data_IF_802148878905
#
_entry.id   IF_802148878905
#
_cell.length_a   1.000
_cell.length_b   1.000
_cell.length_c   1.000
_cell.angle_alpha   90.00
_cell.angle_beta   90.00
_cell.angle_gamma   90.00
#
_symmetry.space_group_name_H-M   'P 1'
#
loop_
_entity.id
_entity.type
_entity.pdbx_description
1 polymer ?
#
# COMPACT_ATOMS: atom_id res chain seq x y z
N UNK A 1 -48.28 -44.52 2.30
CA UNK A 1 -47.50 -45.00 3.33
C UNK A 1 -46.10 -44.39 2.30
N UNK A 2 -46.36 -42.99 2.85
CA UNK A 2 -44.92 -42.28 1.90
C UNK A 2 -43.99 -41.90 3.04
N UNK A 3 -42.95 -42.36 3.23
CA UNK A 3 -41.96 -41.22 4.16
C UNK A 3 -40.85 -41.78 3.55
N UNK A 4 -40.00 -43.04 2.93
CA UNK A 4 -38.76 -43.38 2.79
C UNK A 4 -37.95 -42.69 1.36
N UNK A 5 -38.51 -42.20 0.72
CA UNK A 5 -37.78 -40.90 -0.49
C UNK A 5 -37.56 -39.53 0.15
N UNK A 6 -38.11 -39.15 1.17
CA UNK A 6 -38.13 -37.49 1.52
C UNK A 6 -36.40 -37.80 2.63
N UNK A 7 -35.83 -38.66 3.57
CA UNK A 7 -34.96 -39.17 4.12
C UNK A 7 -33.53 -39.02 3.48
N UNK A 8 -33.24 -39.69 1.87
CA UNK A 8 -32.73 -39.68 1.77
C UNK A 8 -31.92 -38.55 0.47
N UNK A 9 -32.63 -37.96 0.19
CA UNK A 9 -32.57 -36.42 -0.31
C UNK A 9 -32.22 -35.17 0.73
N UNK A 10 -32.81 -35.37 2.47
CA UNK A 10 -32.38 -34.88 3.28
C UNK A 10 -30.83 -34.76 3.84
N UNK A 11 -30.38 -36.52 3.87
CA UNK A 11 -28.98 -36.37 3.98
C UNK A 11 -28.20 -36.29 2.90
N UNK A 12 -28.64 -36.50 2.10
CA UNK A 12 -27.85 -36.06 0.72
C UNK A 12 -26.97 -34.62 0.60
N UNK A 13 -28.47 -33.31 0.72
CA UNK A 13 -28.03 -32.18 1.03
C UNK A 13 -27.35 -31.97 2.35
N UNK A 14 -27.70 -32.52 3.64
CA UNK A 14 -27.12 -32.25 4.46
C UNK A 14 -25.10 -32.87 4.52
N UNK A 15 -24.92 -33.92 3.71
CA UNK A 15 -23.11 -34.22 3.24
C UNK A 15 -22.54 -33.32 1.79
N UNK A 16 -23.62 -32.38 1.41
CA UNK A 16 -22.81 -31.44 0.42
C UNK A 16 -22.82 -29.98 0.93
N UNK A 17 -24.10 -30.50 1.92
CA UNK A 17 -23.59 -28.83 2.86
C UNK A 17 -22.74 -28.68 3.66
N UNK A 18 -21.73 -29.76 4.36
CA UNK A 18 -20.93 -30.09 5.30
C UNK A 18 -20.16 -30.37 4.54
N UNK A 19 -19.44 -30.98 3.53
CA UNK A 19 -18.75 -30.82 2.06
C UNK A 19 -18.34 -29.24 2.04
N UNK A 20 -19.29 -28.33 1.36
CA UNK A 20 -18.89 -26.82 1.26
C UNK A 20 -18.57 -25.77 2.39
N UNK A 21 -19.18 -26.25 3.33
CA UNK A 21 -18.37 -25.82 4.93
C UNK A 21 -17.07 -26.18 5.30
N UNK A 22 -16.30 -27.04 4.82
CA UNK A 22 -15.12 -28.04 5.14
C UNK A 22 -14.15 -27.33 3.68
N UNK A 23 -14.69 -27.43 2.54
CA UNK A 23 -14.19 -26.67 1.68
C UNK A 23 -14.14 -25.17 1.68
N UNK A 24 -14.91 -24.08 2.47
CA UNK A 24 -15.03 -23.11 2.15
C UNK A 24 -13.84 -22.69 3.65
N UNK A 25 -13.99 -23.62 4.74
CA UNK A 25 -12.87 -23.66 5.71
C UNK A 25 -12.02 -23.41 5.41
N UNK A 26 -11.37 -25.10 4.07
CA UNK A 26 -10.08 -24.96 3.85
C UNK A 26 -9.81 -23.88 2.72
N UNK A 27 -10.68 -23.46 2.15
CA UNK A 27 -10.25 -22.14 0.96
C UNK A 27 -9.53 -20.94 2.08
N UNK A 28 -10.99 -20.81 3.05
CA UNK A 28 -10.36 -19.61 3.91
C UNK A 28 -9.18 -19.66 5.27
N UNK A 29 -8.43 -20.66 5.14
CA UNK A 29 -7.79 -21.12 5.97
C UNK A 29 -6.53 -21.01 4.75
N UNK A 30 -6.54 -21.35 3.53
CA UNK A 30 -5.70 -21.20 2.58
C UNK A 30 -5.55 -20.01 2.14
N UNK A 31 -6.35 -19.03 2.34
CA UNK A 31 -6.61 -17.34 2.33
C UNK A 31 -6.26 -16.81 3.32
N UNK A 32 -6.73 -17.42 4.63
CA UNK A 32 -5.50 -17.08 5.51
C UNK A 32 -4.14 -17.18 6.26
N UNK A 33 -3.93 -18.48 5.30
CA UNK A 33 -2.24 -18.81 4.86
C UNK A 33 -2.13 -17.78 3.71
N UNK A 34 -1.99 -17.75 3.09
CA UNK A 34 -1.52 -16.68 1.90
C UNK A 34 -1.35 -15.01 2.50
N UNK A 35 -1.74 -14.60 3.54
CA UNK A 35 -1.74 -13.88 4.20
C UNK A 35 0.07 -14.00 4.68
N UNK A 36 0.61 -13.65 3.68
CA UNK A 36 2.29 -13.97 3.99
C UNK A 36 2.83 -12.56 4.24
N UNK A 37 2.71 -12.47 5.86
CA UNK A 37 2.99 -11.25 6.55
C UNK A 37 4.68 -10.90 5.98
N UNK A 38 4.73 -9.72 5.02
CA UNK A 38 5.99 -9.06 4.41
C UNK A 38 6.38 -8.89 6.09
N UNK A 39 7.74 -8.80 6.34
CA UNK A 39 8.18 -7.98 7.65
C UNK A 39 7.85 -6.81 7.43
N UNK A 40 7.43 -5.81 7.73
CA UNK A 40 7.07 -4.21 7.22
C UNK A 40 7.12 -3.56 8.56
N UNK A 41 8.12 -3.02 9.13
CA UNK A 41 8.60 -1.72 9.72
C UNK A 41 7.90 -0.65 9.25
N UNK A 42 6.99 -0.19 10.24
CA UNK A 42 6.47 1.28 9.47
C UNK A 42 6.74 2.05 10.50
N UNK A 43 8.05 3.40 10.93
CA UNK A 43 7.66 4.73 11.73
C UNK A 43 7.29 5.87 10.92
N UNK A 44 6.40 6.12 11.59
CA UNK A 44 5.54 7.50 11.19
C UNK A 44 5.67 8.55 12.18
N UNK A 45 5.95 9.43 11.83
CA UNK A 45 5.82 11.24 13.35
C UNK A 45 5.14 11.65 12.22
N UNK A 46 4.07 12.44 13.19
CA UNK A 46 3.35 14.28 12.70
C UNK A 46 3.36 15.03 13.49
N UNK A 47 3.80 16.20 13.73
CA UNK A 47 3.89 17.13 14.30
C UNK A 47 3.09 18.48 13.84
N UNK A 48 2.27 18.91 14.83
CA UNK A 48 1.38 20.27 14.01
C UNK A 48 1.60 21.66 14.75
N UNK A 49 2.04 22.55 14.32
CA UNK A 49 1.99 23.91 14.93
C UNK A 49 1.49 25.37 14.54
N UNK A 50 0.93 25.66 14.94
CA UNK A 50 0.61 27.35 14.29
C UNK A 50 0.33 27.43 12.86
N UNK A 51 -0.61 26.04 12.42
CA UNK A 51 -1.05 25.97 10.90
C UNK A 51 -0.07 25.17 9.98
N UNK A 52 1.09 24.75 10.70
CA UNK A 52 2.19 24.05 10.31
C UNK A 52 1.92 22.60 10.50
N UNK A 53 2.33 21.88 9.27
CA UNK A 53 1.90 20.07 9.51
C UNK A 53 3.35 19.71 8.60
N UNK A 54 4.24 19.40 10.07
CA UNK A 54 5.25 17.91 9.72
C UNK A 54 4.81 16.80 9.67
N UNK A 55 5.29 15.76 8.21
CA UNK A 55 5.44 14.31 8.43
C UNK A 55 6.09 13.87 8.38
N UNK A 56 6.84 12.81 8.56
CA UNK A 56 7.78 11.65 8.03
C UNK A 56 7.54 10.14 8.35
N UNK A 57 7.96 9.69 7.67
CA UNK A 57 7.74 8.07 7.28
C UNK A 57 8.98 7.42 6.82
N UNK A 58 9.57 6.67 7.78
CA UNK A 58 10.24 5.00 7.27
C UNK A 58 9.83 3.62 7.18
N UNK A 59 9.98 3.44 6.01
CA UNK A 59 9.40 2.01 5.74
C UNK A 59 10.23 1.06 4.91
N UNK A 60 10.97 0.22 5.76
CA UNK A 60 11.19 -1.11 5.53
C UNK A 60 10.47 -2.08 5.31
N UNK A 61 10.33 -2.84 3.90
CA UNK A 61 9.94 -3.79 3.68
C UNK A 61 10.70 -5.11 3.21
N UNK A 62 11.03 -5.95 4.48
CA UNK A 62 11.69 -7.21 4.03
C UNK A 62 10.94 -8.32 2.54
N UNK A 63 11.68 -8.93 2.32
CA UNK A 63 11.26 -10.24 1.88
C UNK A 63 10.29 -11.09 2.69
N UNK A 64 10.09 -12.28 2.87
CA UNK A 64 9.14 -13.01 3.36
C UNK A 64 10.04 -14.21 2.78
N UNK A 65 11.41 -14.46 1.94
CA UNK A 65 12.38 -15.42 2.08
C UNK A 65 13.12 -15.38 2.61
N UNK A 66 13.90 -15.78 3.91
CA UNK A 66 15.29 -15.45 4.74
C UNK A 66 16.48 -14.99 3.13
N UNK A 67 16.78 -16.47 2.22
CA UNK A 67 17.60 -15.96 1.26
C UNK A 67 17.19 -14.83 0.15
N UNK A 68 16.21 -14.03 0.82
CA UNK A 68 15.79 -13.03 -0.44
C UNK A 68 15.95 -11.78 0.46
N UNK A 69 16.73 -11.76 1.47
CA UNK A 69 17.25 -10.70 2.41
C UNK A 69 17.62 -9.26 1.26
N UNK A 70 18.38 -9.49 0.28
CA UNK A 70 18.43 -8.70 -0.77
C UNK A 70 18.03 -8.09 -1.40
N UNK A 71 16.43 -8.39 -1.20
CA UNK A 71 15.64 -7.54 -1.78
C UNK A 71 14.84 -6.55 -1.16
N UNK A 72 15.17 -6.37 0.41
CA UNK A 72 14.38 -5.39 0.90
C UNK A 72 14.57 -3.84 0.37
N UNK A 73 13.01 -3.27 1.01
CA UNK A 73 13.29 -2.15 0.03
C UNK A 73 12.74 -0.99 1.70
N UNK A 74 13.62 -0.06 1.38
CA UNK A 74 13.57 1.32 2.21
C UNK A 74 13.38 1.97 1.65
N UNK A 75 12.04 2.93 2.18
CA UNK A 75 11.53 3.92 1.44
C UNK A 75 11.41 5.20 2.84
N UNK A 76 11.40 6.40 2.39
CA UNK A 76 11.87 7.71 3.49
C UNK A 76 10.42 8.08 2.80
N UNK A 77 9.53 8.98 3.57
CA UNK A 77 9.17 10.19 2.69
C UNK A 77 8.88 11.29 4.36
N UNK A 78 8.88 12.24 3.70
CA UNK A 78 8.94 13.32 4.20
C UNK A 78 7.45 14.73 3.61
N UNK A 79 6.99 15.34 4.70
CA UNK A 79 5.93 16.11 4.11
C UNK A 79 5.96 17.80 4.90
N UNK A 80 6.01 18.79 4.80
CA UNK A 80 5.89 19.69 5.36
C UNK A 80 4.35 20.61 4.31
N UNK A 81 3.55 21.46 5.21
CA UNK A 81 2.52 21.93 4.62
C UNK A 81 2.31 22.86 5.91
N UNK A 82 1.40 23.84 5.07
CA UNK A 82 0.55 25.17 5.60
C UNK A 82 -0.60 24.78 5.25
N UNK A 83 -1.58 25.50 6.61
CA UNK A 83 -2.86 25.59 6.44
C UNK A 83 -3.06 26.88 5.57
N UNK A 84 -4.23 26.68 4.57
CA UNK A 84 -4.51 27.70 3.81
C UNK A 84 -5.48 28.45 4.33
N UNK A 85 -6.58 27.68 3.97
CA UNK A 85 -8.09 27.82 4.40
C UNK A 85 -8.54 26.44 5.03
N UNK A 86 -9.36 27.18 6.38
CA UNK A 86 -9.97 25.24 6.86
C UNK A 86 -9.28 24.44 7.31
N UNK A 87 -9.67 23.66 6.64
CA UNK A 87 -9.02 21.75 6.57
C UNK A 87 -8.31 22.17 5.24
N UNK A 88 -7.67 22.50 4.39
CA UNK A 88 -7.06 22.49 3.41
C UNK A 88 -5.70 23.28 3.56
N UNK A 89 -4.75 22.19 3.32
CA UNK A 89 -2.94 22.57 3.70
C UNK A 89 -2.41 22.23 2.14
N UNK A 90 -1.38 23.58 1.78
CA UNK A 90 -0.25 23.46 1.12
C UNK A 90 0.69 23.23 1.48
N UNK A 91 2.10 22.73 0.13
CA UNK A 91 2.91 22.78 0.81
C UNK A 91 3.74 21.47 0.04
N UNK A 92 5.14 20.99 0.65
CA UNK A 92 6.15 20.28 -0.44
C UNK A 92 5.68 18.59 0.75
N UNK A 93 6.40 17.88 -0.30
CA UNK A 93 6.80 16.12 0.07
C UNK A 93 7.95 15.91 -0.91
N UNK A 94 8.53 14.97 -0.09
CA UNK A 94 10.06 14.55 -0.79
C UNK A 94 9.52 12.72 -0.29
N UNK A 95 9.92 11.95 -1.42
CA UNK A 95 10.14 10.79 -1.03
C UNK A 95 11.09 10.30 -1.77
N UNK A 96 12.03 9.39 -0.67
CA UNK A 96 13.36 8.58 -1.15
C UNK A 96 12.95 7.26 -0.81
N UNK A 97 13.54 6.39 -2.21
CA UNK A 97 13.82 4.91 -1.82
C UNK A 97 15.10 4.75 -2.24
N UNK A 98 15.49 3.81 -0.86
CA UNK A 98 16.79 3.23 -1.57
C UNK A 98 16.97 2.64 -2.34
N UNK A 99 18.56 2.03 -2.95
CA UNK A 99 18.54 1.27 -3.65
C UNK A 99 18.15 -0.35 -3.58
N UNK A 100 18.14 -1.26 -3.85
CA UNK A 100 17.85 -2.59 -3.90
C UNK A 100 17.74 -3.47 -4.90
N UNK A 101 18.34 -4.76 -4.00
CA UNK A 101 18.53 -6.05 -5.47
C UNK A 101 16.67 -6.36 -6.08
N UNK A 102 16.96 -6.50 -7.33
CA UNK A 102 15.86 -7.28 -7.80
C UNK A 102 16.22 -8.76 -8.03
N UNK A 103 15.89 -9.47 -7.59
CA UNK A 103 16.52 -11.22 -7.55
C UNK A 103 16.16 -11.51 -8.59
N UNK A 104 14.32 -11.39 -9.48
CA UNK A 104 14.12 -11.71 -10.25
C UNK A 104 14.45 -11.30 -11.77
N UNK A 105 15.15 -10.43 -11.51
CA UNK A 105 16.28 -9.99 -12.74
C UNK A 105 17.76 -10.05 -12.54
N UNK A 106 17.78 -10.66 -11.46
CA UNK A 106 19.47 -10.26 -11.32
C UNK A 106 20.01 -9.10 -11.05
N UNK A 107 19.58 -7.82 -11.06
CA UNK A 107 20.53 -6.67 -11.10
C UNK A 107 19.92 -5.50 -9.77
N UNK A 108 20.74 -5.01 -9.74
CA UNK A 108 20.81 -3.94 -8.67
C UNK A 108 20.00 -3.05 -9.79
N UNK A 109 18.32 -2.35 -8.59
CA UNK A 109 17.47 -1.14 -8.88
C UNK A 109 18.19 0.27 -7.81
N UNK A 110 17.93 1.22 -8.79
CA UNK A 110 18.80 2.55 -8.57
C UNK A 110 17.91 2.99 -7.23
N UNK A 111 18.51 3.80 -6.09
CA UNK A 111 18.12 4.62 -5.73
C UNK A 111 16.85 5.60 -6.75
N UNK A 112 15.45 6.09 -5.88
CA UNK A 112 14.66 6.70 -6.37
C UNK A 112 13.92 8.29 -5.68
N UNK A 113 14.32 9.30 -5.91
CA UNK A 113 14.15 10.46 -5.59
C UNK A 113 13.16 11.20 -5.80
N UNK A 114 12.12 11.62 -4.86
CA UNK A 114 10.84 12.43 -5.95
C UNK A 114 10.57 13.62 -4.78
N UNK A 115 10.23 14.69 -4.97
CA UNK A 115 9.87 16.00 -4.59
C UNK A 115 8.69 16.93 -5.71
N UNK A 116 8.14 17.21 -4.58
CA UNK A 116 7.52 18.60 -5.01
C UNK A 116 5.97 18.93 -4.37
N UNK A 117 5.29 19.63 -4.91
CA UNK A 117 3.88 20.30 -4.33
C UNK A 117 2.73 18.93 -3.89
N UNK A 118 2.02 19.57 -3.41
CA UNK A 118 1.22 18.60 -2.45
C UNK A 118 0.09 19.63 -2.19
N UNK A 119 -0.96 19.72 -2.27
CA UNK A 119 -2.38 20.17 -1.76
C UNK A 119 -3.30 18.70 -1.13
N UNK A 120 -3.68 19.20 0.40
CA UNK A 120 -4.61 18.34 0.90
C UNK A 120 -5.54 18.72 1.59
N UNK A 121 -6.42 18.14 2.10
CA UNK A 121 -7.85 17.97 2.99
C UNK A 121 -8.01 17.12 3.71
N UNK A 122 -7.76 17.70 4.98
CA UNK A 122 -9.01 16.82 5.57
C UNK A 122 -10.35 17.30 6.05
N UNK A 123 -10.92 15.70 5.62
CA UNK A 123 -12.27 15.46 5.49
C UNK A 123 -12.96 14.87 6.77
N UNK A 124 -12.03 14.64 7.77
CA UNK A 124 -12.47 14.18 9.21
C UNK A 124 -11.07 14.16 9.72
N UNK A 125 -11.04 13.86 10.91
CA UNK A 125 -10.01 13.14 11.61
C UNK A 125 -9.32 12.35 10.96
N UNK A 126 -10.07 11.24 10.95
CA UNK A 126 -9.06 10.41 10.48
C UNK A 126 -8.92 10.33 9.05
N UNK A 127 -9.60 10.81 7.73
CA UNK A 127 -9.32 10.59 6.78
C UNK A 127 -8.98 12.22 6.24
N UNK A 128 -7.69 11.97 5.04
CA UNK A 128 -7.12 13.03 4.48
C UNK A 128 -7.38 12.33 2.68
N UNK A 129 -7.81 13.52 1.88
CA UNK A 129 -7.67 13.34 0.42
C UNK A 129 -6.41 14.29 0.03
N UNK A 130 -5.94 14.41 -1.14
CA UNK A 130 -5.52 15.35 -1.69
C UNK A 130 -4.75 15.17 -3.12
N UNK A 131 -4.06 15.89 -3.50
CA UNK A 131 -3.13 15.89 -5.05
C UNK A 131 -1.88 16.26 -4.22
N UNK A 132 -0.86 15.20 -5.21
CA UNK A 132 0.92 15.45 -5.43
C UNK A 132 1.49 15.69 -6.30
N UNK A 133 2.06 16.53 -6.19
CA UNK A 133 2.69 16.88 -7.89
C UNK A 133 4.16 16.09 -7.73
N UNK A 134 4.31 15.26 -7.68
CA UNK A 134 5.98 14.43 -7.56
C UNK A 134 6.98 14.51 -8.67
N UNK A 135 7.63 15.43 -8.98
CA UNK A 135 8.68 14.94 -9.68
C UNK A 135 10.03 14.24 -9.34
N UNK A 136 10.49 13.31 -10.53
CA UNK A 136 11.76 12.31 -10.14
C UNK A 136 12.70 13.16 -10.25
N UNK A 137 13.50 13.27 -9.40
CA UNK A 137 14.77 14.35 -9.15
C UNK A 137 16.01 13.33 -9.37
N UNK A 138 15.90 11.79 -8.98
CA UNK A 138 17.09 10.73 -8.83
C UNK A 138 16.86 9.68 -9.45
N UNK A 139 17.52 8.76 -10.14
CA UNK A 139 17.53 6.90 -10.02
C UNK A 139 16.85 6.82 -11.58
N UNK A 140 17.85 5.59 -12.61
CA UNK A 140 17.57 4.99 -13.82
C UNK A 140 15.95 4.15 -13.96
N UNK A 141 15.36 4.40 -14.81
CA UNK A 141 14.39 3.30 -14.48
C UNK A 141 13.05 3.85 -15.42
N UNK A 142 12.35 3.25 -16.30
CA UNK A 142 11.02 3.67 -17.12
C UNK A 142 9.67 4.18 -16.50
N UNK A 143 9.97 4.88 -15.12
CA UNK A 143 8.36 4.89 -14.72
C UNK A 143 8.50 6.62 -14.24
N UNK A 144 9.79 7.10 -14.95
CA UNK A 144 10.08 8.31 -14.66
C UNK A 144 10.50 9.55 -16.07
N UNK A 145 9.85 9.58 -16.94
CA UNK A 145 9.79 10.08 -17.54
C UNK A 145 8.09 10.60 -18.31
N UNK A 146 7.82 12.09 -18.25
CA UNK A 146 7.03 12.27 -19.40
C UNK A 146 7.20 11.12 -20.81
N UNK A 147 6.54 10.11 -20.18
CA UNK A 147 6.36 9.04 -21.73
C UNK A 147 7.48 7.82 -21.60
N UNK A 148 7.91 7.67 -19.97
CA UNK A 148 8.07 6.48 -20.41
C UNK A 148 7.29 4.76 -19.65
N UNK A 149 7.32 4.76 -21.27
CA UNK A 149 5.79 3.09 -21.68
C UNK A 149 5.40 2.22 -20.38
N UNK A 150 4.90 2.39 -19.20
CA UNK A 150 4.12 1.76 -18.66
C UNK A 150 3.35 2.82 -17.85
N UNK A 151 2.15 3.77 -18.10
CA UNK A 151 0.56 3.60 -17.30
C UNK A 151 0.93 4.79 -16.50
N UNK A 152 1.89 5.43 -15.96
CA UNK A 152 1.84 6.49 -15.03
C UNK A 152 2.50 7.60 -15.75
N UNK A 153 1.06 8.40 -16.60
CA UNK A 153 1.53 9.85 -16.85
C UNK A 153 1.95 11.00 -15.73
N UNK A 154 3.18 11.93 -16.10
CA UNK A 154 3.08 13.11 -14.96
C UNK A 154 2.05 13.70 -15.40
N UNK A 155 1.86 14.06 -14.06
CA UNK A 155 0.34 14.52 -13.14
C UNK A 155 0.43 14.22 -11.93
N UNK A 156 -0.68 15.41 -11.67
CA UNK A 156 -1.17 15.46 -10.20
C UNK A 156 -1.56 13.66 -9.89
N UNK A 157 -0.87 13.28 -8.74
CA UNK A 157 -1.26 11.69 -8.50
C UNK A 157 -2.47 12.33 -6.99
N UNK A 158 -3.76 12.18 -7.15
CA UNK A 158 -4.72 12.13 -5.71
C UNK A 158 -4.59 10.87 -5.07
N UNK A 159 -4.65 10.85 -4.41
CA UNK A 159 -4.35 9.95 -3.28
C UNK A 159 -5.92 10.32 -2.18
N UNK A 160 -5.71 9.17 -1.40
CA UNK A 160 -6.67 9.16 0.06
C UNK A 160 -5.91 8.47 0.89
N UNK A 161 -5.95 8.98 2.46
CA UNK A 161 -5.27 8.20 3.57
C UNK A 161 -5.74 8.26 4.50
N UNK A 162 -6.27 7.09 4.99
CA UNK A 162 -6.56 6.91 6.54
C UNK A 162 -5.59 6.93 7.58
N UNK A 163 -6.30 7.52 8.78
CA UNK A 163 -5.17 7.74 9.87
C UNK A 163 -5.87 6.71 10.96
N UNK A 164 -5.38 5.95 11.76
CA UNK A 164 -6.01 4.83 12.83
C UNK A 164 -4.86 5.24 13.76
#
# INVERSE_FOLDING_TARGET
MMSRGVGLIVAAAGVILAGGQARAQAVAAAQTAYLVLRPEIRVKTEERTAGLWLRTSATVRGSNDSWRADETRATYAFSLQKQVIGHTWLGLSAVAQAPRFDAERGVMRDARHYAGARLSFEASSHVEMGVAWLRRLRGRGFASAPGGNRGIKPGPKAYMQLRF
#
